data_IF_355053765160
#
_entry.id   IF_355053765160
#
_cell.length_a   1.000
_cell.length_b   1.000
_cell.length_c   1.000
_cell.angle_alpha   90.00
_cell.angle_beta   90.00
_cell.angle_gamma   90.00
#
_symmetry.space_group_name_H-M   'P 1'
#
loop_
_entity.id
_entity.type
_entity.pdbx_description
1 polymer ?
#
# COMPACT_ATOMS: atom_id res chain seq x y z
N UNK A 1 29.31 50.84 -15.66
CA UNK A 1 28.93 50.29 -17.01
C UNK A 1 27.61 50.80 -16.99
N UNK A 2 27.77 51.19 -18.50
CA UNK A 2 26.16 51.59 -19.46
C UNK A 2 25.74 50.63 -20.13
N UNK A 3 24.78 50.25 -20.40
CA UNK A 3 24.33 49.59 -21.10
C UNK A 3 24.11 50.12 -22.32
N UNK A 4 24.36 49.69 -23.86
CA UNK A 4 24.22 49.84 -24.69
C UNK A 4 22.72 50.44 -25.41
N UNK A 5 22.02 51.75 -25.67
CA UNK A 5 20.82 51.90 -25.82
C UNK A 5 20.42 51.35 -26.99
N UNK A 6 18.94 51.97 -27.71
CA UNK A 6 18.06 50.98 -28.72
C UNK A 6 19.24 51.21 -30.31
N UNK A 7 19.40 52.82 -30.34
CA UNK A 7 19.66 53.72 -31.63
C UNK A 7 20.79 53.38 -31.92
N UNK A 8 21.77 52.97 -30.80
CA UNK A 8 23.25 52.34 -30.51
C UNK A 8 23.54 51.11 -30.65
N UNK A 9 22.74 50.20 -30.34
CA UNK A 9 22.50 49.16 -30.82
C UNK A 9 21.75 48.10 -31.83
N UNK A 10 21.62 48.82 -32.71
CA UNK A 10 21.11 48.77 -34.54
C UNK A 10 22.19 49.38 -35.04
N UNK A 11 22.88 50.47 -34.64
CA UNK A 11 23.98 50.63 -35.32
C UNK A 11 25.38 49.69 -35.19
N UNK A 12 25.29 49.18 -34.31
CA UNK A 12 26.08 48.27 -33.67
C UNK A 12 26.04 46.91 -34.50
N UNK A 13 24.60 46.15 -34.19
CA UNK A 13 24.21 44.89 -34.73
C UNK A 13 24.32 45.38 -36.41
N UNK A 14 24.02 46.77 -37.49
CA UNK A 14 23.74 46.82 -38.38
C UNK A 14 25.30 47.14 -39.37
N UNK A 15 26.19 47.38 -38.43
CA UNK A 15 27.65 47.36 -39.20
C UNK A 15 28.58 46.73 -38.82
N UNK A 16 28.21 45.04 -38.44
CA UNK A 16 28.92 44.18 -37.84
C UNK A 16 27.98 43.09 -37.67
N UNK A 17 28.42 41.80 -37.74
CA UNK A 17 28.09 41.00 -37.59
C UNK A 17 28.16 40.23 -36.74
N UNK A 18 27.56 41.13 -35.38
CA UNK A 18 27.73 40.55 -34.01
C UNK A 18 26.53 39.45 -33.32
N UNK A 19 25.61 39.82 -34.60
CA UNK A 19 24.48 38.50 -34.47
C UNK A 19 23.80 38.69 -35.86
N UNK A 20 24.34 37.14 -36.32
CA UNK A 20 23.47 36.70 -37.07
C UNK A 20 22.55 35.50 -37.22
N UNK A 21 21.64 35.27 -38.38
CA UNK A 21 20.91 36.12 -39.27
C UNK A 21 20.36 37.51 -38.48
N UNK A 22 20.68 39.02 -38.49
CA UNK A 22 20.51 39.88 -38.09
C UNK A 22 18.75 40.32 -38.72
N UNK A 23 17.80 40.64 -37.74
CA UNK A 23 16.77 41.21 -37.98
C UNK A 23 16.31 42.30 -37.02
N UNK A 24 16.56 43.68 -37.52
CA UNK A 24 15.93 44.87 -37.28
C UNK A 24 14.96 44.90 -35.56
N UNK A 25 13.41 44.08 -36.00
CA UNK A 25 12.24 43.96 -35.25
C UNK A 25 12.73 43.33 -33.99
N UNK A 26 13.33 42.40 -34.17
CA UNK A 26 14.44 41.56 -32.97
C UNK A 26 14.63 42.80 -31.98
N UNK A 27 15.24 43.46 -31.94
CA UNK A 27 15.19 45.20 -30.98
C UNK A 27 14.25 45.30 -30.51
N UNK A 28 14.34 45.35 -28.99
CA UNK A 28 13.28 46.00 -28.40
C UNK A 28 13.84 46.80 -26.21
N UNK A 29 13.90 47.60 -26.48
CA UNK A 29 13.93 48.39 -25.56
C UNK A 29 15.66 48.25 -25.12
N UNK A 30 16.94 48.40 -26.20
CA UNK A 30 18.13 48.60 -25.71
C UNK A 30 18.44 47.02 -25.43
N UNK A 31 17.82 45.96 -26.28
CA UNK A 31 18.08 44.21 -25.91
C UNK A 31 18.00 43.86 -27.67
N UNK A 32 18.38 42.90 -28.01
CA UNK A 32 18.11 42.18 -29.25
C UNK A 32 17.45 40.80 -28.52
N UNK A 33 16.29 40.46 -28.86
CA UNK A 33 16.05 38.99 -29.06
C UNK A 33 16.24 38.05 -29.77
N UNK A 34 16.83 37.02 -29.19
CA UNK A 34 17.67 35.96 -29.51
C UNK A 34 16.57 34.87 -29.53
N UNK A 35 16.17 34.16 -30.94
CA UNK A 35 15.01 32.95 -31.17
C UNK A 35 15.90 31.67 -30.25
N UNK A 36 15.16 30.86 -29.63
CA UNK A 36 15.23 29.00 -29.91
C UNK A 36 15.63 28.84 -31.00
N UNK A 37 16.89 27.95 -31.18
CA UNK A 37 17.68 27.64 -32.31
C UNK A 37 17.06 25.98 -32.67
N UNK A 38 17.53 25.56 -33.85
CA UNK A 38 17.75 24.39 -34.15
C UNK A 38 17.90 23.01 -33.26
N UNK A 39 18.12 23.24 -32.23
CA UNK A 39 19.05 22.38 -31.72
C UNK A 39 18.03 21.92 -30.16
N UNK A 40 17.93 21.18 -29.36
CA UNK A 40 17.25 20.65 -28.39
C UNK A 40 17.90 19.60 -27.68
N UNK A 41 18.35 19.64 -26.43
CA UNK A 41 18.30 18.47 -25.39
C UNK A 41 17.64 18.34 -24.57
N UNK A 42 16.57 17.42 -24.21
CA UNK A 42 15.87 17.23 -22.67
C UNK A 42 16.04 15.70 -22.02
N UNK A 43 16.05 16.21 -20.77
CA UNK A 43 16.38 15.50 -19.87
C UNK A 43 14.82 14.05 -20.09
N UNK A 44 13.70 14.44 -20.62
CA UNK A 44 12.26 13.52 -20.04
C UNK A 44 12.44 12.71 -21.84
N UNK A 45 13.34 13.11 -22.68
CA UNK A 45 13.06 12.41 -23.88
C UNK A 45 13.42 10.90 -23.41
N UNK A 46 13.17 10.11 -24.13
CA UNK A 46 13.66 8.31 -24.70
C UNK A 46 14.10 8.09 -25.61
N UNK A 47 14.90 7.53 -26.03
CA UNK A 47 16.08 7.75 -25.93
C UNK A 47 16.62 9.43 -25.55
N UNK A 48 17.67 9.49 -24.42
CA UNK A 48 18.00 10.81 -23.96
C UNK A 48 18.97 11.21 -25.56
N UNK A 49 18.92 11.97 -26.34
CA UNK A 49 19.54 12.32 -27.35
C UNK A 49 19.31 14.04 -27.72
N UNK A 50 20.00 14.62 -28.58
CA UNK A 50 20.23 15.85 -29.12
C UNK A 50 19.32 15.84 -30.04
N UNK A 51 18.45 16.68 -30.62
CA UNK A 51 17.19 16.63 -31.46
C UNK A 51 17.44 17.50 -31.98
N UNK A 52 17.35 17.95 -33.46
CA UNK A 52 17.03 18.84 -34.83
C UNK A 52 15.50 18.86 -34.57
N UNK A 53 15.19 20.45 -34.71
CA UNK A 53 13.83 21.27 -34.79
C UNK A 53 13.65 21.45 -36.10
N UNK A 54 12.63 20.85 -36.62
CA UNK A 54 12.11 21.46 -37.90
C UNK A 54 11.80 23.01 -37.41
N UNK A 55 11.35 23.99 -38.25
CA UNK A 55 10.56 25.66 -38.16
C UNK A 55 9.56 25.77 -37.85
N UNK A 56 9.29 26.15 -36.49
CA UNK A 56 7.61 25.94 -35.59
C UNK A 56 7.46 24.53 -34.82
N UNK A 57 8.73 23.85 -35.10
CA UNK A 57 8.29 22.64 -34.22
C UNK A 57 8.18 22.91 -32.55
N UNK A 58 7.21 22.37 -31.81
CA UNK A 58 7.56 22.91 -30.08
C UNK A 58 8.11 21.34 -29.86
N UNK A 59 8.58 21.95 -28.80
CA UNK A 59 9.07 21.22 -27.47
C UNK A 59 8.92 21.85 -26.36
N UNK A 60 8.70 20.81 -25.40
CA UNK A 60 7.65 20.54 -24.03
C UNK A 60 8.71 19.86 -23.02
N UNK A 61 8.94 21.05 -21.54
CA UNK A 61 10.27 20.68 -20.93
C UNK A 61 9.00 20.41 -19.65
N UNK A 62 8.79 19.33 -19.22
CA UNK A 62 7.95 18.86 -18.10
C UNK A 62 8.64 19.37 -17.03
N UNK A 63 7.76 19.76 -15.19
CA UNK A 63 8.10 20.13 -14.40
C UNK A 63 9.65 19.25 -14.30
N UNK A 64 10.34 20.02 -13.32
CA UNK A 64 11.54 18.87 -12.92
C UNK A 64 12.44 18.49 -13.97
N UNK A 65 12.66 18.93 -15.29
CA UNK A 65 12.74 18.59 -16.28
C UNK A 65 14.43 19.44 -16.52
N UNK A 66 15.32 19.22 -16.91
CA UNK A 66 16.43 20.12 -17.44
C UNK A 66 16.39 20.33 -18.87
N UNK A 67 16.55 21.26 -19.99
CA UNK A 67 16.49 21.21 -20.97
C UNK A 67 17.99 21.87 -21.36
N UNK A 68 18.51 21.90 -22.66
CA UNK A 68 19.57 22.32 -23.24
C UNK A 68 19.21 23.23 -24.57
N UNK A 69 19.03 24.37 -24.61
CA UNK A 69 18.32 24.87 -25.61
C UNK A 69 19.55 26.12 -26.70
N UNK A 70 20.05 25.50 -28.04
CA UNK A 70 20.57 26.63 -28.46
C UNK A 70 19.78 27.71 -29.38
N UNK A 71 20.65 28.91 -29.24
CA UNK A 71 20.05 29.71 -30.05
C UNK A 71 20.35 29.83 -31.51
N UNK A 72 19.30 30.29 -32.25
CA UNK A 72 19.26 29.93 -33.77
C UNK A 72 20.37 31.08 -34.88
N UNK A 73 20.42 32.45 -33.69
CA UNK A 73 21.50 33.14 -34.05
C UNK A 73 22.78 32.65 -33.28
N UNK A 74 24.07 33.03 -34.72
CA UNK A 74 25.37 33.25 -34.04
C UNK A 74 25.60 34.71 -33.32
N UNK A 75 26.33 34.30 -32.26
CA UNK A 75 27.06 36.12 -31.61
C UNK A 75 28.20 35.91 -32.06
N UNK A 76 28.50 36.91 -31.71
CA UNK A 76 30.12 37.56 -32.23
C UNK A 76 30.47 39.09 -31.33
N UNK A 77 31.02 38.69 -29.96
CA UNK A 77 30.65 39.53 -29.24
C UNK A 77 32.51 40.74 -29.51
N UNK A 78 32.37 41.92 -29.85
CA UNK A 78 33.45 42.88 -29.95
C UNK A 78 34.16 42.41 -28.63
N UNK A 79 35.81 42.42 -28.82
CA UNK A 79 36.91 42.45 -27.71
C UNK A 79 36.19 43.77 -26.80
N UNK A 80 35.76 44.92 -26.70
CA UNK A 80 35.42 45.79 -26.31
C UNK A 80 33.98 46.32 -25.89
N UNK A 81 33.08 45.32 -25.74
CA UNK A 81 31.88 44.26 -25.13
C UNK A 81 31.51 43.72 -24.27
N UNK A 82 30.93 43.13 -23.44
CA UNK A 82 30.69 42.08 -23.12
C UNK A 82 29.21 42.23 -22.89
N UNK A 83 28.26 40.72 -23.07
CA UNK A 83 26.63 40.79 -23.58
C UNK A 83 26.30 40.36 -22.14
N UNK A 84 24.89 40.80 -22.09
CA UNK A 84 24.47 39.98 -20.70
C UNK A 84 22.72 38.80 -21.11
N UNK A 85 22.72 37.94 -20.74
CA UNK A 85 21.57 37.16 -21.36
C UNK A 85 21.05 37.23 -20.27
N UNK A 86 19.60 36.42 -20.52
CA UNK A 86 18.07 36.43 -19.64
C UNK A 86 17.24 35.54 -20.97
N UNK A 87 16.17 35.37 -20.30
CA UNK A 87 15.04 34.61 -20.72
C UNK A 87 14.02 35.75 -20.76
N UNK A 88 13.25 35.84 -21.48
CA UNK A 88 11.96 36.65 -21.58
C UNK A 88 11.07 36.41 -20.22
N UNK A 89 10.46 37.38 -19.31
CA UNK A 89 9.69 37.75 -18.14
C UNK A 89 8.52 36.81 -18.16
N UNK A 90 7.79 36.25 -19.45
CA UNK A 90 6.48 35.75 -19.54
C UNK A 90 7.03 34.00 -19.80
N UNK A 91 8.06 34.00 -19.99
CA UNK A 91 8.83 32.40 -19.91
C UNK A 91 9.36 32.21 -18.68
N UNK A 92 9.68 33.11 -18.14
CA UNK A 92 10.43 32.84 -16.70
C UNK A 92 9.50 32.64 -15.42
N UNK A 93 7.82 33.33 -15.73
CA UNK A 93 7.11 33.08 -14.34
C UNK A 93 6.25 32.18 -14.57
N UNK A 94 6.42 30.93 -16.07
CA UNK A 94 6.11 29.64 -15.92
C UNK A 94 6.88 28.96 -14.96
N UNK A 95 8.21 29.23 -14.49
CA UNK A 95 8.75 28.73 -13.54
C UNK A 95 10.18 28.15 -14.66
N UNK A 96 10.60 28.82 -15.89
CA UNK A 96 11.70 28.48 -16.41
C UNK A 96 12.78 29.05 -15.80
N UNK A 97 13.44 28.48 -15.30
CA UNK A 97 14.98 29.17 -14.46
C UNK A 97 16.33 28.91 -15.20
N UNK A 98 16.77 29.73 -15.65
CA UNK A 98 18.46 29.96 -16.19
C UNK A 98 19.86 29.26 -15.06
N UNK A 99 20.20 28.37 -15.85
CA UNK A 99 20.97 27.72 -15.04
C UNK A 99 22.05 28.13 -15.76
N UNK A 100 22.38 28.68 -17.10
CA UNK A 100 23.14 28.92 -17.46
C UNK A 100 24.14 30.24 -16.91
N UNK A 101 25.34 30.56 -16.95
CA UNK A 101 25.93 31.85 -17.35
C UNK A 101 25.40 33.31 -17.33
N UNK A 102 25.13 34.41 -16.82
CA UNK A 102 24.62 35.27 -17.08
C UNK A 102 24.74 36.35 -18.32
N UNK A 103 25.90 36.11 -18.40
CA UNK A 103 26.83 37.06 -19.66
C UNK A 103 27.64 35.87 -20.62
N UNK A 104 27.90 36.91 -21.62
CA UNK A 104 28.87 36.14 -22.80
C UNK A 104 29.87 37.09 -22.94
N UNK A 105 30.93 36.38 -22.71
CA UNK A 105 31.89 36.98 -22.82
C UNK A 105 33.12 38.14 -24.25
N UNK A 106 33.57 39.16 -24.01
CA UNK A 106 34.13 39.64 -25.10
C UNK A 106 35.23 38.61 -26.52
N UNK A 107 34.86 38.48 -27.37
CA UNK A 107 35.58 38.40 -28.44
C UNK A 107 35.18 36.66 -28.54
N UNK A 108 34.05 36.27 -27.74
CA UNK A 108 32.93 35.21 -28.09
C UNK A 108 32.20 34.89 -29.04
N UNK A 109 32.91 33.93 -30.35
CA UNK A 109 31.82 33.59 -31.21
C UNK A 109 31.62 32.12 -31.30
N UNK A 110 29.88 32.64 -32.03
CA UNK A 110 29.41 30.86 -31.61
C UNK A 110 27.75 31.17 -31.43
N UNK A 111 26.39 30.40 -31.13
CA UNK A 111 25.52 29.94 -30.56
C UNK A 111 25.52 30.07 -29.03
N UNK A 112 24.75 30.67 -28.66
CA UNK A 112 24.54 30.47 -27.14
C UNK A 112 23.77 29.09 -26.85
N UNK A 113 24.36 28.88 -25.94
CA UNK A 113 23.93 27.61 -25.25
C UNK A 113 22.90 28.48 -23.58
N UNK A 114 21.53 27.37 -23.10
CA UNK A 114 20.81 27.74 -22.32
C UNK A 114 20.47 26.59 -21.82
N UNK A 115 21.30 26.43 -20.79
CA UNK A 115 20.65 25.62 -19.59
C UNK A 115 19.74 26.17 -18.90
N UNK A 116 18.73 24.94 -18.98
CA UNK A 116 17.41 25.44 -18.36
C UNK A 116 16.94 24.27 -17.39
N UNK A 117 16.16 24.99 -16.31
CA UNK A 117 15.23 24.01 -15.29
C UNK A 117 13.89 24.68 -15.15
N UNK A 118 13.16 23.54 -15.64
CA UNK A 118 11.42 23.97 -15.61
C UNK A 118 11.26 23.70 -13.76
N UNK A 119 11.51 24.73 -13.07
CA UNK A 119 10.83 24.74 -11.89
C UNK A 119 9.28 25.01 -11.31
N UNK A 120 8.50 25.18 -12.55
CA UNK A 120 7.23 25.36 -12.19
C UNK A 120 6.61 24.03 -12.43
N UNK A 121 4.81 24.63 -12.08
CA UNK A 121 4.09 23.11 -11.62
C UNK A 121 3.73 22.43 -13.26
N UNK A 122 4.03 22.80 -14.17
CA UNK A 122 3.33 22.83 -15.21
C UNK A 122 4.46 22.66 -16.55
N UNK A 123 4.06 21.79 -17.84
CA UNK A 123 4.59 21.91 -18.71
C UNK A 123 4.99 23.22 -19.25
N UNK A 124 6.07 23.52 -19.57
CA UNK A 124 6.85 24.55 -20.63
C UNK A 124 6.29 24.70 -21.93
N UNK A 125 6.19 24.91 -22.86
CA UNK A 125 6.30 25.47 -24.36
C UNK A 125 6.68 25.92 -24.89
N UNK A 126 7.75 25.79 -25.93
CA UNK A 126 8.90 26.55 -26.42
C UNK A 126 8.70 26.16 -28.27
N UNK A 127 8.99 27.05 -28.98
CA UNK A 127 8.76 26.84 -30.44
C UNK A 127 9.95 27.42 -31.04
N UNK A 128 10.65 26.67 -31.92
CA UNK A 128 11.82 27.07 -32.90
C UNK A 128 11.68 28.19 -33.30
N UNK A 129 11.95 29.60 -33.24
CA UNK A 129 12.32 30.47 -33.89
C UNK A 129 11.07 31.76 -32.92
N UNK A 130 10.99 30.77 -31.59
CA UNK A 130 10.56 31.86 -31.28
C UNK A 130 11.69 33.03 -30.31
N UNK A 131 11.33 34.32 -30.11
CA UNK A 131 12.25 34.75 -29.02
C UNK A 131 11.99 34.70 -27.72
N UNK A 132 12.71 34.16 -27.50
CA UNK A 132 13.21 33.54 -25.67
C UNK A 132 13.81 34.60 -25.16
N UNK A 133 15.71 34.77 -25.69
CA UNK A 133 16.82 34.96 -24.84
C UNK A 133 17.00 36.80 -25.23
N UNK A 134 16.65 37.92 -24.55
CA UNK A 134 17.10 38.76 -24.51
C UNK A 134 18.21 39.19 -24.56
N UNK A 135 19.63 39.76 -25.20
CA UNK A 135 20.51 40.04 -25.12
C UNK A 135 21.19 41.54 -24.93
N UNK A 136 21.65 41.86 -23.99
CA UNK A 136 22.10 43.39 -24.03
C UNK A 136 23.66 43.75 -23.78
N UNK A 137 23.96 44.69 -24.33
CA UNK A 137 25.20 44.62 -24.31
C UNK A 137 25.95 45.54 -23.65
N UNK A 138 27.11 45.78 -23.34
CA UNK A 138 27.72 47.20 -22.19
C UNK A 138 29.22 47.24 -22.42
N UNK A 139 29.58 48.66 -22.69
CA UNK A 139 31.18 48.91 -22.98
C UNK A 139 32.15 48.23 -22.03
N UNK A 140 33.38 47.82 -22.31
CA UNK A 140 34.16 47.58 -21.88
C UNK A 140 35.52 49.09 -22.04
N UNK A 141 36.36 49.49 -20.91
CA UNK A 141 37.12 50.11 -21.02
C UNK A 141 38.35 49.84 -21.63
N UNK A 142 38.51 48.61 -21.85
CA UNK A 142 39.84 48.16 -22.50
C UNK A 142 39.62 46.83 -23.18
N UNK A 143 39.79 46.47 -24.08
CA UNK A 143 40.06 45.18 -24.97
C UNK A 143 40.53 43.83 -24.24
N UNK A 144 39.51 43.02 -24.37
CA UNK A 144 39.67 41.61 -23.47
C UNK A 144 39.77 40.66 -24.82
N UNK A 145 40.46 39.48 -24.71
CA UNK A 145 40.73 38.31 -25.79
C UNK A 145 39.75 37.02 -24.94
N UNK A 146 39.07 36.63 -25.67
CA UNK A 146 38.21 35.06 -25.14
C UNK A 146 39.21 34.08 -25.13
N UNK A 147 39.57 33.78 -23.58
CA UNK A 147 40.27 32.21 -23.93
C UNK A 147 39.25 31.02 -23.29
N UNK A 148 38.63 31.03 -23.68
CA UNK A 148 37.90 29.87 -23.19
C UNK A 148 37.42 28.78 -24.36
N UNK A 149 36.89 27.81 -24.02
CA UNK A 149 37.06 26.21 -24.17
C UNK A 149 35.77 26.29 -25.38
N UNK A 150 34.64 27.12 -25.64
CA UNK A 150 33.38 27.06 -26.00
C UNK A 150 33.64 27.91 -27.33
N UNK A 151 34.85 28.30 -27.45
CA UNK A 151 34.57 29.62 -28.85
C UNK A 151 34.16 28.69 -30.53
N UNK A 152 33.39 29.28 -30.80
CA UNK A 152 32.77 28.27 -32.06
C UNK A 152 32.20 27.40 -32.30
N UNK A 153 31.26 27.50 -30.75
CA UNK A 153 30.08 26.42 -30.48
C UNK A 153 29.12 26.44 -31.73
N UNK A 154 29.18 25.92 -32.61
CA UNK A 154 27.51 26.22 -33.64
C UNK A 154 26.71 24.57 -32.87
N UNK A 155 27.07 23.69 -32.39
CA UNK A 155 25.94 22.84 -32.00
C UNK A 155 25.72 22.83 -30.37
N UNK A 156 25.62 21.68 -29.73
CA UNK A 156 25.29 21.69 -28.43
C UNK A 156 26.15 20.79 -28.05
N UNK A 157 27.29 20.89 -27.10
CA UNK A 157 28.22 19.72 -26.62
C UNK A 157 28.17 19.28 -26.00
N UNK A 158 28.97 18.07 -26.34
CA UNK A 158 28.33 16.72 -25.25
C UNK A 158 28.71 16.57 -24.11
N UNK A 159 29.50 17.12 -23.30
CA UNK A 159 30.01 17.66 -22.25
C UNK A 159 28.78 17.70 -21.28
N UNK A 160 28.00 18.88 -21.54
CA UNK A 160 26.66 18.75 -20.60
C UNK A 160 25.75 18.50 -20.64
N UNK A 161 25.68 17.53 -21.85
CA UNK A 161 24.53 16.52 -22.55
C UNK A 161 24.67 15.12 -21.81
N UNK A 162 26.06 14.95 -21.09
CA UNK A 162 27.01 13.71 -20.29
C UNK A 162 26.61 14.20 -19.31
N UNK A 163 26.36 14.79 -18.52
CA UNK A 163 26.36 15.51 -16.87
C UNK A 163 24.86 15.42 -16.89
N UNK A 164 24.07 15.72 -18.08
CA UNK A 164 22.77 16.15 -17.40
C UNK A 164 22.11 14.26 -17.68
N UNK A 165 22.76 13.33 -18.34
CA UNK A 165 22.35 12.00 -19.01
C UNK A 165 22.73 11.19 -17.48
N UNK A 166 23.83 11.54 -16.59
CA UNK A 166 24.08 11.09 -15.52
C UNK A 166 23.25 11.07 -14.77
N UNK A 167 22.26 9.75 -14.07
CA UNK A 167 21.52 9.22 -13.05
C UNK A 167 20.35 9.32 -13.14
N UNK A 168 19.14 9.35 -12.47
CA UNK A 168 17.58 9.08 -12.51
C UNK A 168 17.73 11.09 -11.99
N UNK A 169 17.15 11.78 -12.61
CA UNK A 169 16.91 13.06 -12.14
C UNK A 169 15.60 13.35 -11.52
N UNK A 170 15.49 13.29 -9.76
CA UNK A 170 14.44 12.68 -9.19
C UNK A 170 14.35 14.88 -9.00
N UNK A 171 12.91 14.83 -9.89
CA UNK A 171 12.23 15.72 -10.06
C UNK A 171 10.68 15.58 -8.27
N UNK A 172 10.74 16.77 -7.90
CA UNK A 172 10.02 16.99 -6.87
C UNK A 172 8.49 16.07 -7.55
N UNK A 173 8.08 16.43 -8.56
CA UNK A 173 6.46 15.68 -8.98
C UNK A 173 7.38 13.83 -9.05
N UNK A 174 8.43 13.51 -9.13
CA UNK A 174 8.44 12.03 -9.59
C UNK A 174 8.64 11.68 -8.43
N UNK A 175 9.22 12.24 -7.46
CA UNK A 175 8.79 11.62 -5.39
C UNK A 175 8.19 11.36 -5.42
N UNK A 176 6.87 12.90 -5.88
CA UNK A 176 5.46 12.65 -5.02
C UNK A 176 4.78 11.34 -5.50
N UNK A 177 5.25 11.00 -6.80
CA UNK A 177 4.52 10.24 -7.28
C UNK A 177 5.22 8.47 -7.17
N UNK A 178 6.58 8.41 -6.80
CA UNK A 178 6.91 7.47 -6.30
C UNK A 178 6.67 6.81 -4.73
N UNK A 179 6.21 7.93 -4.00
CA UNK A 179 5.84 8.30 -3.00
C UNK A 179 4.33 7.50 -2.78
N UNK A 180 3.29 8.13 -3.50
CA UNK A 180 2.00 7.86 -4.07
C UNK A 180 1.80 6.08 -4.28
N UNK A 181 2.39 5.74 -5.20
CA UNK A 181 2.51 4.19 -6.14
C UNK A 181 3.05 3.79 -4.41
N UNK A 182 4.18 3.83 -3.85
CA UNK A 182 4.32 3.05 -2.40
C UNK A 182 3.15 3.06 -1.85
N UNK A 183 2.56 4.07 -1.14
CA UNK A 183 1.57 4.31 -0.50
C UNK A 183 0.11 3.42 -0.74
N UNK A 184 -0.43 3.02 -2.49
CA UNK A 184 -1.29 2.42 -2.91
C UNK A 184 -0.74 0.81 -2.73
N UNK A 185 0.90 0.36 -3.26
CA UNK A 185 1.57 -0.86 -2.70
C UNK A 185 0.76 -1.09 -1.37
N UNK A 186 1.55 -0.36 -0.10
CA UNK A 186 1.10 -0.95 1.04
C UNK A 186 -0.46 -0.84 1.64
N UNK A 187 -1.46 0.10 0.77
CA UNK A 187 -2.45 -0.56 1.29
C UNK A 187 -3.09 -1.72 0.61
N UNK A 188 -2.76 -2.02 -0.04
CA UNK A 188 -2.82 -3.79 -1.13
C UNK A 188 -1.95 -4.32 0.12
N UNK A 189 -1.20 -4.40 0.36
CA UNK A 189 -0.79 -5.42 1.36
C UNK A 189 -1.60 -5.40 2.83
N UNK A 190 -1.98 -4.36 3.53
CA UNK A 190 -2.76 -4.47 4.59
C UNK A 190 -3.84 -4.84 3.98
N UNK A 191 -4.38 -4.84 3.26
CA UNK A 191 -6.21 -5.02 2.43
C UNK A 191 -5.56 -6.46 2.58
N UNK A 192 -4.80 -7.11 2.25
CA UNK A 192 -4.32 -8.75 1.86
C UNK A 192 -4.03 -9.57 3.07
N UNK A 193 -3.32 -8.80 3.97
CA UNK A 193 -3.41 -9.28 5.68
C UNK A 193 -4.29 -9.49 6.05
N UNK A 194 -5.43 -8.43 6.49
CA UNK A 194 -6.57 -8.27 7.13
C UNK A 194 -7.28 -9.07 6.14
N UNK A 195 -7.70 -9.49 5.08
CA UNK A 195 -8.13 -10.90 4.62
C UNK A 195 -7.83 -11.70 4.94
N UNK A 196 -6.53 -12.37 5.06
CA UNK A 196 -5.83 -13.66 5.69
C UNK A 196 -6.27 -13.75 6.97
N UNK A 197 -6.16 -12.80 7.71
CA UNK A 197 -6.83 -12.57 9.44
C UNK A 197 -8.23 -13.08 9.45
N UNK A 198 -8.75 -12.50 8.70
CA UNK A 198 -10.34 -12.60 9.15
C UNK A 198 -10.61 -14.11 8.39
N UNK A 199 -10.56 -14.61 7.54
CA UNK A 199 -9.83 -16.35 7.16
C UNK A 199 -9.86 -16.82 8.22
N UNK A 200 -8.88 -16.46 8.98
CA UNK A 200 -8.04 -17.63 9.98
C UNK A 200 -9.01 -17.43 11.33
N UNK A 201 -9.40 -16.02 11.49
CA UNK A 201 -10.73 -15.75 12.80
C UNK A 201 -11.69 -16.69 12.47
N UNK A 202 -12.52 -16.69 11.38
CA UNK A 202 -13.75 -17.13 10.61
C UNK A 202 -13.51 -18.97 10.84
N UNK A 203 -12.67 -19.37 10.86
CA UNK A 203 -12.07 -21.21 11.04
C UNK A 203 -12.19 -21.20 12.63
N UNK A 204 -11.20 -20.37 13.17
CA UNK A 204 -11.60 -20.46 14.56
C UNK A 204 -12.45 -20.61 15.29
N UNK A 205 -13.29 -19.58 14.88
CA UNK A 205 -14.75 -19.55 15.39
C UNK A 205 -15.82 -20.46 15.12
N UNK A 206 -15.41 -21.27 13.56
CA UNK A 206 -16.44 -22.59 13.35
C UNK A 206 -16.21 -23.48 14.04
N UNK A 207 -14.59 -23.73 14.53
CA UNK A 207 -13.91 -24.56 15.38
C UNK A 207 -14.64 -24.46 16.68
N UNK A 208 -14.29 -23.22 17.49
CA UNK A 208 -14.80 -22.74 18.78
C UNK A 208 -16.29 -23.40 19.52
N UNK A 209 -17.31 -23.15 17.52
CA UNK A 209 -18.61 -23.50 17.80
C UNK A 209 -18.57 -24.70 17.42
N UNK A 210 -18.27 -25.57 16.99
CA UNK A 210 -17.99 -27.18 16.96
C UNK A 210 -18.00 -27.85 18.19
N UNK A 211 -16.50 -27.21 18.92
CA UNK A 211 -16.75 -27.88 20.18
C UNK A 211 -17.64 -27.42 21.29
N UNK A 212 -18.23 -25.85 21.11
CA UNK A 212 -19.32 -26.08 21.95
C UNK A 212 -20.80 -26.78 21.99
N UNK A 213 -20.57 -27.10 20.69
CA UNK A 213 -21.84 -27.98 20.36
C UNK A 213 -22.02 -29.40 20.50
N UNK A 214 -20.17 -30.08 20.83
CA UNK A 214 -20.03 -31.24 21.25
C UNK A 214 -20.19 -31.10 22.63
N UNK A 215 -19.59 -30.26 22.98
CA UNK A 215 -19.50 -30.12 24.56
C UNK A 215 -21.20 -29.88 25.50
N UNK A 216 -21.94 -28.95 24.53
CA UNK A 216 -23.17 -29.27 25.19
C UNK A 216 -24.55 -30.63 24.84
N UNK A 217 -23.93 -31.57 23.96
CA UNK A 217 -24.35 -32.53 23.45
C UNK A 217 -24.19 -33.43 24.42
N UNK A 218 -22.71 -33.64 25.14
CA UNK A 218 -22.00 -34.74 25.86
C UNK A 218 -22.60 -34.45 27.14
N UNK A 219 -22.38 -33.26 27.83
CA UNK A 219 -23.28 -32.77 28.60
C UNK A 219 -24.95 -33.55 28.86
N UNK A 220 -25.66 -33.27 28.04
CA UNK A 220 -26.96 -33.43 27.48
C UNK A 220 -27.09 -35.15 27.97
N UNK A 221 -26.25 -35.36 27.16
CA UNK A 221 -26.19 -37.62 27.11
C UNK A 221 -25.87 -37.71 29.02
N UNK A 222 -24.99 -37.22 29.15
CA UNK A 222 -24.18 -37.15 30.89
C UNK A 222 -25.64 -37.44 31.73
N UNK A 223 -26.38 -36.31 31.43
CA UNK A 223 -27.16 -35.95 32.23
C UNK A 223 -29.00 -37.19 32.17
N UNK A 224 -28.78 -37.45 30.74
CA UNK A 224 -29.86 -38.52 31.03
C UNK A 224 -29.10 -39.62 31.39
N UNK A 225 -27.80 -40.17 30.89
CA UNK A 225 -27.51 -41.43 31.50
C UNK A 225 -27.55 -41.41 33.19
N UNK A 226 -27.15 -40.20 34.02
CA UNK A 226 -27.26 -39.82 35.64
C UNK A 226 -29.12 -40.05 35.65
N UNK A 227 -30.35 -39.58 35.14
CA UNK A 227 -31.20 -39.65 35.26
C UNK A 227 -31.79 -41.22 35.42
N UNK A 228 -31.44 -42.02 34.03
CA UNK A 228 -31.64 -43.53 33.77
C UNK A 228 -30.75 -44.27 35.45
N UNK A 229 -29.60 -43.83 35.51
CA UNK A 229 -29.06 -44.66 36.90
C UNK A 229 -29.67 -44.02 38.12
N UNK A 230 -30.39 -43.01 38.70
CA UNK A 230 -30.87 -43.11 39.42
C UNK A 230 -31.92 -43.18 39.85
N UNK A 231 -33.08 -43.57 38.73
CA UNK A 231 -33.76 -44.53 38.14
C UNK A 231 -34.03 -45.72 38.66
N UNK A 232 -33.24 -46.90 37.95
CA UNK A 232 -32.93 -48.32 38.06
C UNK A 232 -32.25 -48.24 39.75
N UNK A 233 -31.66 -47.53 40.13
CA UNK A 233 -31.11 -47.26 41.49
C UNK A 233 -32.32 -47.37 42.51
N UNK A 234 -33.57 -46.68 41.98
CA UNK A 234 -34.55 -46.27 43.05
C UNK A 234 -35.61 -47.37 43.09
N UNK A 235 -35.57 -47.98 41.70
CA UNK A 235 -36.72 -49.06 41.34
C UNK A 235 -35.88 -50.60 42.01
N UNK A 236 -34.52 -50.98 42.19
CA UNK A 236 -33.62 -51.79 42.44
C UNK A 236 -34.03 -52.16 44.01
N UNK A 237 -33.63 -51.00 45.03
CA UNK A 237 -34.26 -50.72 45.98
C UNK A 237 -35.55 -51.02 46.43
N UNK A 238 -36.32 -50.15 45.82
CA UNK A 238 -37.79 -50.52 45.84
C UNK A 238 -38.22 -52.16 45.27
N UNK A 239 -37.93 -52.84 45.08
CA UNK A 239 -37.61 -54.30 44.41
C UNK A 239 -37.09 -54.78 45.71
N UNK A 240 -36.27 -54.61 46.54
CA UNK A 240 -35.26 -55.31 46.87
C UNK A 240 -36.39 -55.49 48.67
N UNK A 241 -36.46 -54.61 48.42
CA UNK A 241 -37.49 -53.66 50.15
C UNK A 241 -38.64 -54.74 50.13
N UNK A 242 -39.43 -54.62 48.84
CA UNK A 242 -40.96 -55.46 48.78
C UNK A 242 -40.56 -56.96 48.70
N UNK A 243 -39.41 -57.65 48.22
CA UNK A 243 -38.80 -59.08 47.96
C UNK A 243 -38.68 -59.31 49.84
N UNK A 244 -38.12 -58.71 50.58
CA UNK A 244 -37.93 -58.64 51.94
C UNK A 244 -39.20 -58.74 52.55
N UNK A 245 -40.28 -57.82 52.51
CA UNK A 245 -41.69 -57.60 53.22
C UNK A 245 -42.47 -58.93 52.53
N UNK A 246 -42.09 -59.42 51.55
CA UNK A 246 -42.94 -60.55 50.77
C UNK A 246 -42.43 -62.46 51.30
N UNK A 247 -40.90 -62.07 51.90
CA UNK A 247 -40.09 -63.29 52.57
C UNK A 247 -40.24 -63.58 53.90
N UNK A 248 -40.56 -62.05 54.74
CA UNK A 248 -41.50 -62.46 56.08
C UNK A 248 -42.92 -62.46 56.47
N UNK A 249 -43.61 -62.26 55.48
CA UNK A 249 -44.56 -62.72 55.47
C UNK A 249 -44.87 -64.39 55.21
N UNK A 250 -43.94 -64.64 54.20
CA UNK A 250 -43.62 -65.99 53.95
C UNK A 250 -43.44 -66.79 55.04
N UNK A 251 -42.30 -66.42 55.97
CA UNK A 251 -41.78 -66.82 57.52
C UNK A 251 -42.73 -67.38 57.97
N UNK A 252 -43.82 -65.76 58.26
CA UNK A 252 -44.53 -65.59 59.66
C UNK A 252 -45.66 -66.36 59.32
N UNK A 253 -46.43 -66.34 57.42
CA UNK A 253 -47.21 -67.70 57.53
C UNK A 253 -46.74 -69.06 57.46
N UNK A 254 -45.55 -70.03 57.41
CA UNK A 254 -45.17 -71.26 57.33
C UNK A 254 -45.11 -71.56 58.85
N UNK A 255 -44.82 -70.56 59.96
CA UNK A 255 -44.86 -70.73 60.99
C UNK A 255 -45.96 -70.52 61.46
N UNK A 256 -47.35 -70.06 61.17
CA UNK A 256 -48.73 -70.42 61.61
C UNK A 256 -49.10 -71.62 61.03
N UNK A 257 -48.64 -72.14 59.67
CA UNK A 257 -49.05 -73.31 59.23
C UNK A 257 -48.51 -74.62 60.19
N UNK A 258 -46.96 -74.53 60.41
CA UNK A 258 -45.81 -74.70 61.31
C UNK A 258 -47.25 -75.34 63.26
N UNK A 259 -47.53 -74.13 62.97
CA UNK A 259 -48.15 -74.48 64.51
C UNK A 259 -49.46 -74.88 64.80
N UNK A 260 -50.25 -74.86 63.82
CA UNK A 260 -51.60 -75.76 63.62
C UNK A 260 -51.06 -77.13 63.37
N UNK A 261 -50.18 -77.19 62.72
CA UNK A 261 -49.58 -79.01 62.57
C UNK A 261 -49.47 -79.38 63.90
N UNK A 262 -48.80 -78.76 64.32
CA UNK A 262 -48.56 -79.18 65.98
C UNK A 262 -49.99 -79.74 66.81
N UNK A 263 -51.08 -78.35 66.62
CA UNK A 263 -51.94 -78.71 67.54
C UNK A 263 -52.50 -80.11 66.91
N UNK A 264 -52.80 -79.73 65.61
CA UNK A 264 -53.25 -80.64 64.93
C UNK A 264 -53.26 -82.64 65.15
N UNK A 265 -51.81 -82.69 65.36
CA UNK A 265 -51.24 -83.84 66.01
C UNK A 265 -51.32 -83.82 67.64
N UNK A 266 -51.03 -83.01 68.15
CA UNK A 266 -51.59 -82.80 69.41
C UNK A 266 -52.91 -83.50 70.16
N UNK A 267 -53.97 -82.98 68.85
CA UNK A 267 -55.28 -83.44 69.13
C UNK A 267 -55.80 -85.13 68.77
N UNK A 268 -55.06 -85.22 67.43
CA UNK A 268 -54.90 -86.93 67.39
C UNK A 268 -54.26 -87.60 68.38
N UNK A 269 -53.17 -87.25 69.38
CA UNK A 269 -52.92 -88.16 70.20
C UNK A 269 -53.60 -88.17 71.06
N UNK A 270 -54.26 -87.13 71.37
CA UNK A 270 -55.89 -86.81 72.71
C UNK A 270 -56.88 -87.74 72.03
N UNK A 271 -57.15 -87.89 70.92
CA UNK A 271 -58.42 -88.67 70.26
C UNK A 271 -58.00 -90.12 70.70
N UNK A 272 -57.06 -90.25 70.17
CA UNK A 272 -56.37 -91.57 70.08
C UNK A 272 -55.89 -92.40 71.87
N UNK A 273 -55.73 -91.71 72.95
CA UNK A 273 -55.83 -91.74 74.31
C UNK A 273 -56.79 -91.91 74.64
N UNK A 274 -58.56 -90.64 74.39
CA UNK A 274 -59.51 -91.63 74.79
C UNK A 274 -60.20 -92.59 73.98
N UNK A 275 -59.94 -92.72 72.92
CA UNK A 275 -60.10 -94.51 72.08
C UNK A 275 -59.61 -95.66 73.07
N UNK A 276 -58.46 -95.33 73.61
CA UNK A 276 -57.28 -96.22 74.32
C UNK A 276 -58.48 -96.82 76.00
N UNK A 277 -58.34 -95.38 76.50
CA UNK A 277 -59.38 -95.76 77.47
C UNK A 277 -60.87 -95.75 77.62
N UNK A 278 -61.77 -95.85 76.43
CA UNK A 278 -63.14 -96.51 75.70
C UNK A 278 -62.94 -98.05 75.58
N UNK A 279 -61.91 -98.36 75.04
CA UNK A 279 -61.70 -99.92 74.84
C UNK A 279 -61.34 -100.63 76.53
N UNK A 280 -60.24 -99.45 77.01
CA UNK A 280 -60.02 -100.46 78.61
C UNK A 280 -61.29 -100.29 79.65
N UNK A 281 -62.58 -99.66 79.62
CA UNK A 281 -63.76 -99.49 79.99
C UNK A 281 -64.75 -100.53 79.50
N UNK A 282 -64.33 -100.87 78.15
CA UNK A 282 -65.24 -101.81 77.41
C UNK A 282 -64.99 -103.14 77.52
N UNK A 283 -63.03 -103.39 78.23
CA UNK A 283 -62.72 -104.66 78.37
C UNK A 283 -63.23 -104.88 79.94
N UNK A 284 -63.59 -103.84 80.61
CA UNK A 284 -64.03 -104.19 82.29
C UNK A 284 -65.50 -104.61 82.18
N UNK A 285 -66.15 -104.11 81.13
CA UNK A 285 -67.32 -104.81 81.26
C UNK A 285 -67.85 -106.34 80.53
N UNK A 286 -66.70 -106.73 79.87
CA UNK A 286 -67.21 -107.78 79.59
C UNK A 286 -66.32 -109.39 80.26
N UNK A 287 -65.94 -109.31 81.30
CA UNK A 287 -65.69 -109.88 82.16
C UNK A 287 -66.91 -110.19 83.42
N UNK A 288 -68.17 -109.93 83.10
CA UNK A 288 -69.18 -110.34 84.05
C UNK A 288 -70.33 -111.29 83.17
#
# INVERSE_FOLDING_TARGET
MSFIGTKSLFQLLQASDVIFPFDENNIKNGAYELSLGGQVFQTDTKPRSIKSLSIGQEIYIAPGQFALLLTEEKVKIPETKIAFISIKAGIKFKGLVNVSGFHVDPGFEGNLLFSVYNAGPSTIVLKRGQKCFPIWFAELNEKQDYSGTHEKQFSIPVEPVEALSQGDLASPSFLLKKIDDGYKILDTKINNIDDIQKGKIELIEKEQKAIDYLAKTALGLMVIIFVKFIFDWVVFNYGLNKGIEIKQKEVIVDSMINLKLVEKKKLLIEIDSLQKIRNVIQIKNDRR
#
